data_IF_674736821495
#
_entry.id   IF_674736821495
#
_cell.length_a   1.000
_cell.length_b   1.000
_cell.length_c   1.000
_cell.angle_alpha   90.00
_cell.angle_beta   90.00
_cell.angle_gamma   90.00
#
_symmetry.space_group_name_H-M   'P 1'
#
loop_
_entity.id
_entity.type
_entity.pdbx_description
1 polymer ?
#
# COMPACT_ATOMS: atom_id res chain seq x y z
N UNK A 1 38.35 -5.50 44.11
CA UNK A 1 37.06 -6.69 44.15
C UNK A 1 38.37 -7.69 44.04
N UNK A 2 38.53 -8.68 45.17
CA UNK A 2 39.22 -9.45 45.77
C UNK A 2 38.90 -10.84 45.06
N UNK A 3 39.76 -11.77 44.74
CA UNK A 3 38.99 -13.01 43.87
C UNK A 3 38.65 -14.03 44.96
N UNK A 4 38.65 -13.91 46.48
CA UNK A 4 38.05 -14.54 47.12
C UNK A 4 36.05 -13.87 47.38
N UNK A 5 36.16 -12.59 46.73
CA UNK A 5 34.58 -12.20 46.54
C UNK A 5 34.26 -12.96 45.30
N UNK A 6 34.95 -13.26 44.06
CA UNK A 6 34.03 -13.56 42.80
C UNK A 6 33.86 -15.00 43.16
N UNK A 7 34.76 -16.05 43.72
CA UNK A 7 34.76 -17.29 44.04
C UNK A 7 33.54 -17.67 45.11
N UNK A 8 32.84 -16.39 46.40
CA UNK A 8 31.71 -16.64 47.16
C UNK A 8 30.58 -16.43 46.16
N UNK A 9 30.42 -15.18 45.27
CA UNK A 9 29.46 -14.90 44.09
C UNK A 9 28.91 -16.30 43.13
N UNK A 10 29.95 -16.74 42.64
CA UNK A 10 29.99 -18.05 42.01
C UNK A 10 29.33 -19.11 42.63
N UNK A 11 30.06 -19.74 44.32
CA UNK A 11 29.24 -20.70 45.33
C UNK A 11 28.31 -20.06 45.37
N UNK A 12 27.47 -19.21 45.55
CA UNK A 12 25.94 -18.98 45.73
C UNK A 12 25.15 -18.84 44.45
N UNK A 13 25.68 -18.64 43.53
CA UNK A 13 24.77 -18.78 42.10
C UNK A 13 24.64 -20.39 41.90
N UNK A 14 26.01 -21.36 41.76
CA UNK A 14 25.72 -22.24 41.90
C UNK A 14 24.88 -23.30 42.73
N UNK A 15 24.63 -22.66 44.12
CA UNK A 15 23.87 -23.42 45.30
C UNK A 15 22.22 -22.96 45.02
N UNK A 16 22.13 -21.54 44.43
CA UNK A 16 20.71 -21.36 43.63
C UNK A 16 20.11 -21.84 42.92
N UNK A 17 21.14 -22.34 41.90
CA UNK A 17 20.74 -22.81 40.42
C UNK A 17 20.70 -24.51 40.89
N UNK A 18 21.11 -25.06 41.94
CA UNK A 18 20.88 -26.34 42.36
C UNK A 18 19.53 -26.51 43.23
N UNK A 19 19.62 -25.70 43.89
CA UNK A 19 18.46 -25.45 45.26
C UNK A 19 17.12 -25.30 44.09
N UNK A 20 17.00 -24.38 42.82
CA UNK A 20 15.89 -24.16 42.01
C UNK A 20 15.65 -25.40 41.03
N UNK A 21 16.90 -26.10 40.91
CA UNK A 21 16.74 -27.57 39.72
C UNK A 21 16.14 -28.34 40.80
N UNK A 22 16.29 -28.63 42.30
CA UNK A 22 15.92 -29.47 42.58
C UNK A 22 14.51 -29.47 43.87
N UNK A 23 13.94 -27.82 43.63
CA UNK A 23 13.01 -27.25 43.54
C UNK A 23 11.53 -28.17 42.54
N UNK A 24 12.47 -28.14 41.53
CA UNK A 24 11.51 -28.15 39.78
C UNK A 24 11.44 -29.12 39.41
N UNK A 25 12.17 -30.36 40.58
CA UNK A 25 12.17 -31.76 40.39
C UNK A 25 11.42 -32.24 41.56
N UNK A 26 10.43 -31.82 42.50
CA UNK A 26 10.22 -31.84 43.43
C UNK A 26 8.46 -31.85 43.00
N UNK A 27 8.46 -30.78 42.11
CA UNK A 27 7.09 -30.35 40.95
C UNK A 27 6.58 -31.33 40.02
N UNK A 28 7.35 -32.25 39.40
CA UNK A 28 6.88 -33.40 38.57
C UNK A 28 7.32 -33.13 37.12
N UNK A 29 6.99 -31.74 36.87
CA UNK A 29 7.13 -31.34 34.96
C UNK A 29 9.02 -31.42 34.96
N UNK A 30 9.02 -32.59 34.10
CA UNK A 30 9.47 -32.88 32.89
C UNK A 30 9.97 -31.28 32.25
N UNK A 31 11.30 -30.98 31.43
CA UNK A 31 10.84 -30.08 30.77
C UNK A 31 10.69 -30.95 29.27
N UNK A 32 9.63 -30.15 28.52
CA UNK A 32 9.85 -30.54 27.23
C UNK A 32 10.86 -30.16 26.73
N UNK A 33 11.24 -31.08 25.24
CA UNK A 33 11.96 -30.54 24.36
C UNK A 33 11.99 -28.70 23.96
N UNK A 34 10.74 -28.43 23.67
CA UNK A 34 9.99 -27.50 23.34
C UNK A 34 10.59 -26.22 24.87
N UNK A 35 10.22 -26.29 25.28
CA UNK A 35 10.59 -25.75 26.84
C UNK A 35 12.33 -25.27 26.74
N UNK A 36 13.27 -26.19 26.44
CA UNK A 36 14.57 -26.16 26.64
C UNK A 36 14.79 -24.92 25.10
N UNK A 37 14.76 -25.20 23.93
CA UNK A 37 14.66 -24.59 23.01
C UNK A 37 13.97 -22.97 23.05
N UNK A 38 13.03 -22.89 23.71
CA UNK A 38 12.52 -21.47 23.82
C UNK A 38 13.12 -20.89 25.30
N UNK A 39 13.74 -21.88 25.89
CA UNK A 39 14.99 -20.91 27.00
C UNK A 39 16.13 -20.43 26.27
N UNK A 40 16.49 -21.30 25.57
CA UNK A 40 17.47 -21.01 24.93
C UNK A 40 17.41 -19.77 23.97
N UNK A 41 16.91 -19.42 23.04
CA UNK A 41 16.73 -18.52 22.95
C UNK A 41 16.13 -16.70 23.32
N UNK A 42 15.61 -17.25 23.87
CA UNK A 42 15.31 -16.23 25.09
C UNK A 42 16.53 -15.55 25.53
N UNK A 43 17.58 -16.75 26.13
CA UNK A 43 18.98 -16.73 26.70
C UNK A 43 19.78 -15.65 25.48
N UNK A 44 19.69 -16.15 24.10
CA UNK A 44 20.27 -15.65 22.96
C UNK A 44 19.97 -13.45 22.82
N UNK A 45 18.70 -14.02 23.05
CA UNK A 45 18.13 -12.45 22.85
C UNK A 45 18.50 -11.41 23.82
N UNK A 46 18.72 -11.87 25.08
CA UNK A 46 18.84 -10.86 25.94
C UNK A 46 20.84 -10.02 25.93
N UNK A 47 21.19 -11.14 25.30
CA UNK A 47 22.73 -10.72 24.99
C UNK A 47 23.09 -9.75 23.62
N UNK A 48 22.32 -9.62 23.05
CA UNK A 48 22.07 -8.74 21.81
C UNK A 48 21.34 -6.99 22.20
N UNK A 49 20.78 -7.39 22.96
CA UNK A 49 20.00 -6.16 23.63
C UNK A 49 20.89 -5.33 23.79
N UNK A 50 21.70 -5.75 24.73
CA UNK A 50 23.19 -4.79 25.71
C UNK A 50 24.20 -3.98 24.99
N UNK A 51 24.47 -4.38 23.61
CA UNK A 51 25.89 -3.46 23.56
C UNK A 51 25.52 -2.10 22.37
N UNK A 52 24.13 -2.17 21.82
CA UNK A 52 24.34 -0.60 21.42
C UNK A 52 23.64 0.41 21.80
N UNK A 53 24.58 0.73 23.02
CA UNK A 53 24.19 2.62 23.29
C UNK A 53 25.58 3.18 23.56
N UNK A 54 26.23 3.67 22.58
CA UNK A 54 27.35 4.91 22.59
C UNK A 54 27.23 5.36 21.39
N UNK A 55 26.84 6.96 21.67
CA UNK A 55 27.43 8.23 21.05
C UNK A 55 27.60 8.26 19.82
N UNK A 56 26.63 9.33 19.34
CA UNK A 56 27.50 10.50 19.49
C UNK A 56 26.60 12.06 18.51
N UNK A 57 26.08 12.72 19.61
CA UNK A 57 25.45 14.56 19.29
C UNK A 57 26.46 15.23 18.32
N UNK A 58 25.72 15.24 17.58
CA UNK A 58 26.32 17.17 17.16
C UNK A 58 25.22 17.66 16.67
N UNK A 59 25.51 18.87 17.34
CA UNK A 59 24.42 20.07 17.14
C UNK A 59 25.01 20.89 15.53
N UNK A 60 24.36 21.03 14.91
CA UNK A 60 24.60 22.17 13.97
C UNK A 60 23.96 23.22 13.42
N UNK A 61 23.97 24.74 13.45
CA UNK A 61 22.97 25.76 13.65
C UNK A 61 22.26 26.00 11.63
N UNK A 62 21.52 26.66 11.95
CA UNK A 62 20.58 27.27 10.33
C UNK A 62 21.64 27.81 9.39
N UNK A 63 21.44 28.01 8.46
CA UNK A 63 21.25 28.79 7.32
C UNK A 63 19.93 29.38 7.07
N UNK A 64 19.38 30.52 6.99
CA UNK A 64 18.93 31.04 5.91
C UNK A 64 19.17 30.99 4.83
N UNK A 65 18.70 31.27 3.66
CA UNK A 65 19.37 31.53 1.83
C UNK A 65 18.57 31.29 0.90
N UNK A 66 17.73 32.16 0.70
CA UNK A 66 16.67 32.11 -0.50
C UNK A 66 17.49 31.94 -2.02
N UNK A 67 16.85 31.54 -3.26
CA UNK A 67 17.44 32.10 -4.45
C UNK A 67 15.78 32.14 -5.31
N UNK A 68 15.86 33.45 -6.11
CA UNK A 68 15.09 33.97 -6.71
C UNK A 68 14.66 33.27 -8.00
N UNK A 69 13.61 32.91 -8.33
CA UNK A 69 12.88 32.72 -9.28
C UNK A 69 12.88 32.87 -10.75
N UNK A 70 14.23 32.66 -11.85
CA UNK A 70 14.48 32.94 -12.97
C UNK A 70 12.95 32.61 -13.39
N UNK A 71 12.62 33.69 -13.94
CA UNK A 71 11.37 33.90 -15.57
C UNK A 71 12.37 33.49 -16.17
N UNK A 72 11.94 32.30 -16.93
CA UNK A 72 11.88 32.45 -18.37
C UNK A 72 10.82 32.59 -19.27
N UNK A 73 11.31 32.95 -20.37
CA UNK A 73 10.32 33.52 -21.32
C UNK A 73 9.54 32.99 -21.66
N UNK A 74 8.55 33.30 -22.21
CA UNK A 74 7.24 33.06 -22.64
C UNK A 74 7.03 32.92 -24.57
N UNK A 75 6.79 31.60 -25.32
CA UNK A 75 7.19 31.50 -26.03
C UNK A 75 5.77 32.38 -27.22
N UNK A 76 6.49 33.09 -28.04
CA UNK A 76 5.70 33.96 -29.14
C UNK A 76 4.50 32.49 -29.64
N UNK A 77 3.40 32.93 -29.62
CA UNK A 77 2.11 32.54 -30.53
C UNK A 77 2.43 32.57 -32.37
N UNK A 78 2.80 31.91 -32.70
CA UNK A 78 2.89 31.98 -34.40
C UNK A 78 1.66 32.37 -34.75
N UNK A 79 1.90 33.15 -35.95
CA UNK A 79 0.82 34.04 -36.60
C UNK A 79 -0.06 32.53 -36.85
N UNK A 80 -1.67 32.82 -37.06
CA UNK A 80 -2.15 31.82 -38.20
C UNK A 80 -2.68 31.82 -39.48
N UNK A 81 -2.45 31.09 -40.16
CA UNK A 81 -1.88 31.05 -41.28
C UNK A 81 -3.69 31.15 -42.23
N UNK A 82 -4.17 32.11 -42.82
CA UNK A 82 -5.67 32.24 -43.36
C UNK A 82 -5.91 31.05 -43.80
N UNK A 83 -7.16 30.64 -43.84
CA UNK A 83 -7.88 29.36 -44.36
C UNK A 83 -8.55 29.60 -45.47
N UNK A 84 -8.50 28.99 -46.38
CA UNK A 84 -9.60 29.15 -47.59
C UNK A 84 -11.08 29.12 -47.22
N UNK A 85 -12.00 29.50 -47.34
CA UNK A 85 -13.16 29.66 -46.96
C UNK A 85 -13.71 29.70 -48.51
N UNK A 86 -14.55 28.43 -47.96
CA UNK A 86 -15.36 27.69 -49.45
C UNK A 86 -16.91 27.53 -49.00
N UNK A 87 -17.16 28.62 -50.10
CA UNK A 87 -19.10 29.00 -49.57
C UNK A 87 -20.03 28.11 -49.78
N UNK A 88 -20.12 27.13 -48.83
CA UNK A 88 -21.31 26.18 -49.35
C UNK A 88 -23.04 26.88 -49.58
N UNK A 89 -23.88 25.98 -50.39
CA UNK A 89 -24.98 27.12 -50.51
C UNK A 89 -25.58 26.67 -49.35
N UNK A 90 -26.64 27.60 -49.42
CA UNK A 90 -27.53 27.83 -47.99
C UNK A 90 -28.57 26.61 -48.33
N UNK A 91 -28.77 25.99 -46.83
CA UNK A 91 -30.05 25.04 -46.66
C UNK A 91 -31.50 25.37 -46.59
N UNK A 92 -32.27 25.24 -47.17
CA UNK A 92 -33.76 24.84 -47.92
C UNK A 92 -34.41 25.11 -46.06
N UNK A 93 -35.33 25.69 -45.75
CA UNK A 93 -36.18 25.70 -44.48
C UNK A 93 -37.19 24.34 -44.25
N UNK A 94 -36.74 23.49 -43.72
CA UNK A 94 -37.46 22.07 -43.12
C UNK A 94 -38.00 23.27 -41.59
N UNK A 95 -39.46 22.39 -41.42
CA UNK A 95 -40.17 22.84 -40.22
C UNK A 95 -39.81 22.20 -39.22
N UNK A 96 -40.03 22.85 -38.08
CA UNK A 96 -39.67 22.35 -36.94
C UNK A 96 -40.43 21.40 -36.49
N UNK A 97 -39.87 19.78 -36.51
CA UNK A 97 -40.49 18.56 -35.51
C UNK A 97 -40.81 19.43 -33.97
N UNK A 98 -42.04 18.97 -33.79
CA UNK A 98 -42.03 19.12 -32.07
C UNK A 98 -41.44 18.60 -31.25
N UNK A 99 -40.48 19.48 -30.54
CA UNK A 99 -39.32 19.04 -29.86
C UNK A 99 -39.86 18.40 -28.91
N UNK A 100 -39.44 16.70 -28.62
CA UNK A 100 -39.54 16.27 -27.50
C UNK A 100 -39.51 17.16 -26.37
N UNK A 101 -41.08 16.72 -25.24
CA UNK A 101 -41.09 17.48 -23.83
C UNK A 101 -39.96 16.73 -23.35
N UNK A 102 -38.88 17.12 -22.44
CA UNK A 102 -38.04 16.81 -22.08
C UNK A 102 -38.83 16.09 -20.31
N UNK A 103 -38.97 14.73 -20.15
CA UNK A 103 -39.27 14.10 -19.35
C UNK A 103 -38.56 14.51 -17.82
N UNK A 104 -38.99 14.83 -16.95
CA UNK A 104 -38.17 15.50 -16.14
C UNK A 104 -37.38 14.36 -14.92
N UNK A 105 -36.14 14.92 -15.11
CA UNK A 105 -34.96 13.31 -14.65
C UNK A 105 -35.53 13.40 -13.33
N UNK A 106 -35.76 12.15 -13.17
CA UNK A 106 -36.10 11.87 -11.75
C UNK A 106 -34.81 12.07 -11.13
N UNK A 107 -34.70 13.04 -9.83
CA UNK A 107 -33.39 13.29 -9.23
C UNK A 107 -33.27 11.40 -8.44
N UNK A 108 -32.04 11.26 -8.15
CA UNK A 108 -31.91 10.40 -7.58
C UNK A 108 -32.37 10.77 -5.51
N UNK A 109 -32.85 9.54 -5.12
CA UNK A 109 -32.82 9.68 -3.91
C UNK A 109 -31.88 8.98 -2.80
N UNK A 110 -31.58 9.96 -2.07
CA UNK A 110 -30.73 9.71 -0.94
C UNK A 110 -31.43 9.27 0.10
N UNK A 111 -30.63 7.92 1.13
CA UNK A 111 -30.76 7.30 1.95
C UNK A 111 -31.26 8.68 3.29
N UNK A 112 -32.65 8.78 3.84
CA UNK A 112 -32.60 9.03 5.07
C UNK A 112 -31.62 8.41 6.56
N UNK A 113 -31.72 9.72 7.31
CA UNK A 113 -30.58 8.99 8.23
C UNK A 113 -31.82 8.58 9.54
N UNK A 114 -31.03 7.08 9.74
CA UNK A 114 -31.78 6.26 10.66
C UNK A 114 -30.76 6.16 12.12
N UNK A 115 -30.86 6.54 13.47
CA UNK A 115 -29.94 6.61 14.51
C UNK A 115 -30.00 5.10 15.28
N UNK A 116 -30.89 4.33 14.70
CA UNK A 116 -30.97 3.04 15.28
C UNK A 116 -29.79 2.12 14.58
N UNK A 117 -29.44 2.49 13.23
CA UNK A 117 -28.81 1.62 12.53
C UNK A 117 -27.17 2.02 13.14
N UNK A 118 -26.24 0.94 13.39
CA UNK A 118 -24.93 1.13 13.45
C UNK A 118 -24.44 2.09 12.64
N UNK A 119 -23.35 2.62 12.89
CA UNK A 119 -22.36 3.30 12.09
C UNK A 119 -21.53 2.55 11.06
N UNK A 120 -21.64 2.53 9.86
CA UNK A 120 -21.30 1.88 8.54
C UNK A 120 -22.11 1.17 7.75
N UNK A 121 -23.69 1.34 8.06
CA UNK A 121 -24.37 0.79 7.75
C UNK A 121 -25.64 1.89 6.57
N UNK A 122 -25.81 1.80 5.41
CA UNK A 122 -26.46 2.63 4.87
C UNK A 122 -27.63 3.32 5.54
N UNK A 123 -27.80 3.87 5.35
CA UNK A 123 -28.59 5.22 6.43
C UNK A 123 -28.56 5.51 7.58
N UNK A 124 -27.29 4.67 8.09
CA UNK A 124 -26.94 5.07 9.35
C UNK A 124 -26.27 6.90 9.65
N UNK A 125 -26.54 7.29 10.59
CA UNK A 125 -26.07 8.24 10.91
C UNK A 125 -24.54 8.26 11.14
N UNK A 126 -23.25 9.60 10.66
CA UNK A 126 -22.15 9.02 11.54
C UNK A 126 -22.10 9.26 12.88
N UNK A 127 -23.18 9.79 13.66
CA UNK A 127 -23.06 9.87 14.84
C UNK A 127 -23.53 8.32 15.86
N UNK A 128 -24.13 7.27 14.80
CA UNK A 128 -24.35 6.12 15.52
C UNK A 128 -23.17 5.66 15.86
N UNK A 129 -23.75 4.28 17.19
CA UNK A 129 -22.68 3.48 17.69
C UNK A 129 -22.63 2.59 16.46
N UNK A 130 -21.15 2.16 17.05
CA UNK A 130 -20.78 1.01 15.98
C UNK A 130 -21.12 -0.33 16.43
N UNK A 131 -21.17 -1.05 15.71
CA UNK A 131 -21.47 -2.27 15.90
C UNK A 131 -20.58 -3.46 17.17
N UNK A 132 -19.19 -2.78 17.22
CA UNK A 132 -18.28 -3.36 18.11
C UNK A 132 -17.53 -1.65 18.67
N UNK A 133 -16.76 -2.01 19.82
CA UNK A 133 -16.17 -1.32 20.83
C UNK A 133 -15.31 0.00 19.63
N UNK A 134 -14.97 1.09 20.07
CA UNK A 134 -14.37 1.79 18.93
C UNK A 134 -12.89 1.62 20.16
N UNK A 135 -11.48 1.71 18.92
CA UNK A 135 -10.41 1.30 19.65
C UNK A 135 -9.35 2.72 18.90
N UNK A 136 -8.84 4.00 20.08
CA UNK A 136 -8.40 5.37 19.02
C UNK A 136 -6.85 4.95 18.78
N UNK A 137 -6.05 3.68 19.75
CA UNK A 137 -4.83 3.39 19.46
C UNK A 137 -4.50 2.81 17.93
N UNK A 138 -5.34 2.85 16.76
CA UNK A 138 -4.95 2.96 15.81
C UNK A 138 -6.09 3.62 14.93
N UNK A 139 -5.78 3.97 13.49
CA UNK A 139 -6.37 5.14 12.77
C UNK A 139 -6.34 4.40 11.64
N UNK A 140 -8.02 4.69 10.87
CA UNK A 140 -7.72 4.38 9.52
C UNK A 140 -7.78 5.12 8.61
N UNK A 141 -6.96 5.52 7.66
CA UNK A 141 -7.12 6.55 6.64
C UNK A 141 -7.44 6.18 5.19
N UNK A 142 -7.71 7.75 4.78
CA UNK A 142 -8.30 7.32 2.86
C UNK A 142 -7.89 8.38 2.56
N UNK A 143 -7.14 8.77 1.60
CA UNK A 143 -6.25 9.75 0.70
C UNK A 143 -6.57 9.52 -0.47
N UNK A 144 -7.02 10.30 -1.27
CA UNK A 144 -7.34 10.47 -2.88
C UNK A 144 -6.42 11.72 -3.10
N UNK A 145 -6.06 11.25 -4.87
CA UNK A 145 -5.78 12.57 -5.48
C UNK A 145 -6.56 13.91 -5.87
N UNK A 146 -8.17 13.46 -5.59
CA UNK A 146 -8.83 14.43 -6.13
C UNK A 146 -9.71 14.88 -5.37
N UNK A 147 -10.26 16.49 -5.09
CA UNK A 147 -11.34 16.49 -4.32
C UNK A 147 -12.62 16.85 -4.60
N UNK A 148 -12.22 16.56 -6.32
CA UNK A 148 -13.56 17.02 -6.88
C UNK A 148 -13.64 15.80 -8.12
N UNK A 149 -15.29 15.19 -8.31
CA UNK A 149 -15.42 14.07 -9.46
C UNK A 149 -16.33 14.34 -10.35
N UNK A 150 -16.57 14.83 -11.91
CA UNK A 150 -17.98 14.77 -12.07
C UNK A 150 -18.95 13.26 -11.95
N UNK A 151 -19.91 13.56 -11.59
CA UNK A 151 -20.82 12.83 -11.80
C UNK A 151 -21.12 11.11 -12.32
N UNK A 152 -20.92 10.05 -12.17
CA UNK A 152 -20.63 8.77 -12.63
C UNK A 152 -19.41 8.40 -13.11
N UNK A 153 -18.49 9.34 -12.31
CA UNK A 153 -16.79 9.17 -12.44
C UNK A 153 -16.42 8.50 -11.22
N UNK A 154 -15.62 7.45 -11.76
CA UNK A 154 -14.55 7.20 -10.00
C UNK A 154 -14.00 8.25 -9.44
N UNK A 155 -13.52 7.77 -8.07
CA UNK A 155 -12.12 8.71 -7.69
C UNK A 155 -11.34 7.80 -7.22
N UNK A 156 -10.32 7.44 -7.56
CA UNK A 156 -8.62 6.90 -6.92
C UNK A 156 -8.84 7.05 -5.88
N UNK A 157 -8.50 6.68 -5.02
CA UNK A 157 -8.43 6.56 -3.27
C UNK A 157 -7.10 5.65 -2.59
N UNK A 158 -6.44 5.73 -1.82
CA UNK A 158 -5.26 5.00 -0.87
C UNK A 158 -6.14 5.01 0.47
N UNK A 159 -5.91 3.54 0.88
CA UNK A 159 -6.73 3.21 2.05
C UNK A 159 -5.82 2.33 2.98
N UNK A 160 -5.49 2.46 4.36
CA UNK A 160 -4.38 2.11 5.44
C UNK A 160 -4.99 2.15 6.63
N UNK A 161 -4.48 1.09 7.65
CA UNK A 161 -4.75 0.96 8.89
C UNK A 161 -3.43 0.90 9.77
N UNK A 162 -3.06 2.45 9.99
CA UNK A 162 -2.33 2.67 10.76
C UNK A 162 -2.57 2.48 12.58
N UNK A 163 -1.26 1.43 12.77
CA UNK A 163 -0.30 1.12 14.40
C UNK A 163 -0.28 2.30 15.35
N UNK A 164 -1.09 3.45 15.84
CA UNK A 164 -0.69 4.50 16.11
C UNK A 164 0.78 4.46 17.14
N UNK A 165 0.96 5.58 17.72
CA UNK A 165 2.29 5.68 18.32
C UNK A 165 2.60 5.51 19.71
N UNK A 166 1.52 4.54 20.42
CA UNK A 166 1.61 4.11 21.44
C UNK A 166 1.46 2.67 22.12
N UNK A 167 2.82 2.07 22.40
CA UNK A 167 3.43 0.97 22.96
C UNK A 167 3.30 -0.67 21.95
N UNK A 168 3.97 -1.42 21.82
CA UNK A 168 3.80 -2.28 21.00
C UNK A 168 2.66 -3.47 20.99
N UNK A 169 1.91 -2.59 20.10
CA UNK A 169 0.42 -3.47 19.80
C UNK A 169 0.92 -4.53 18.36
N UNK A 170 0.39 -5.41 18.76
CA UNK A 170 0.55 -6.56 17.44
C UNK A 170 -1.25 -7.44 17.23
N UNK A 171 -1.50 -6.75 15.90
CA UNK A 171 -2.96 -6.54 15.46
C UNK A 171 -3.31 -7.60 14.26
N UNK A 172 -4.36 -7.92 14.09
CA UNK A 172 -4.96 -8.09 12.60
C UNK A 172 -5.46 -7.38 12.20
N UNK A 173 -4.77 -6.76 10.58
CA UNK A 173 -5.45 -6.00 10.27
C UNK A 173 -6.35 -6.54 8.67
N UNK A 174 -7.17 -5.68 7.91
CA UNK A 174 -7.91 -6.12 7.26
C UNK A 174 -6.81 -5.67 6.14
N UNK A 175 -6.46 -6.44 5.10
CA UNK A 175 -5.79 -7.18 4.14
C UNK A 175 -5.93 -6.26 2.58
N UNK A 176 -7.51 -5.79 2.51
CA UNK A 176 -7.31 -4.97 2.15
C UNK A 176 -7.56 -3.42 2.35
N UNK A 177 -6.81 -2.45 3.53
CA UNK A 177 -6.73 -1.53 3.98
C UNK A 177 -8.66 -1.50 4.54
N UNK A 178 -8.68 0.17 4.73
CA UNK A 178 -9.67 0.80 5.40
C UNK A 178 -10.95 0.77 4.11
N UNK A 179 -12.11 0.17 4.90
CA UNK A 179 -13.31 0.73 4.27
C UNK A 179 -13.91 2.01 4.18
N UNK A 180 -14.64 2.52 3.38
CA UNK A 180 -14.85 4.06 3.48
C UNK A 180 -16.67 4.14 3.59
N UNK A 181 -17.11 4.99 3.81
CA UNK A 181 -18.55 5.31 4.20
C UNK A 181 -18.89 6.83 3.37
N UNK A 182 -19.28 6.89 2.45
CA UNK A 182 -19.68 8.39 1.80
C UNK A 182 -20.52 8.78 2.56
N UNK A 183 -20.56 10.25 3.11
CA UNK A 183 -21.49 10.73 4.26
C UNK A 183 -21.93 11.72 3.15
N UNK A 184 -23.24 12.24 3.37
CA UNK A 184 -23.94 13.64 2.99
C UNK A 184 -24.50 14.03 4.35
N UNK A 185 -24.92 15.09 4.68
CA UNK A 185 -25.82 15.45 5.56
C UNK A 185 -25.21 15.13 7.06
N UNK A 186 -24.32 14.15 7.20
CA UNK A 186 -24.09 13.43 8.27
C UNK A 186 -24.68 11.74 8.13
N UNK A 187 -25.28 11.74 7.23
CA UNK A 187 -25.97 10.26 6.91
C UNK A 187 -24.85 9.48 5.65
N UNK A 188 -24.66 8.07 6.37
CA UNK A 188 -24.36 7.64 5.21
C UNK A 188 -25.31 6.97 3.89
N UNK A 189 -24.54 7.42 2.59
CA UNK A 189 -25.54 7.35 1.25
C UNK A 189 -24.45 6.57 0.67
N UNK A 190 -23.16 6.24 0.81
CA UNK A 190 -22.57 5.18 -0.21
C UNK A 190 -21.75 3.87 0.88
N UNK A 191 -21.66 3.39 0.06
CA UNK A 191 -20.43 1.99 1.06
C UNK A 191 -19.68 1.68 -0.18
N UNK A 192 -18.14 1.73 0.30
CA UNK A 192 -17.22 0.81 -0.57
C UNK A 192 -16.15 0.31 0.29
N UNK A 193 -16.40 -1.45 -0.33
CA UNK A 193 -15.37 -1.88 0.45
C UNK A 193 -14.05 -2.03 -0.72
N UNK A 194 -13.04 -2.00 -0.13
CA UNK A 194 -11.97 -2.42 -1.14
C UNK A 194 -11.64 -4.07 -1.20
N UNK A 195 -12.68 -4.84 -0.87
CA UNK A 195 -12.88 -6.43 -0.58
C UNK A 195 -11.79 -6.81 -1.32
N UNK A 196 -11.05 -8.48 -1.32
CA UNK A 196 -10.53 -9.00 -2.01
C UNK A 196 -11.07 -10.46 -2.28
N UNK A 197 -12.29 -10.68 -1.97
CA UNK A 197 -13.03 -12.12 -2.62
C UNK A 197 -12.20 -13.38 -1.56
N UNK A 198 -12.24 -13.90 -2.00
CA UNK A 198 -11.06 -15.41 -1.12
C UNK A 198 -10.07 -15.31 -0.63
N UNK A 199 -9.32 -13.69 -0.83
CA UNK A 199 -7.81 -13.47 -0.59
C UNK A 199 -7.81 -13.82 1.44
N UNK A 200 -6.93 -13.87 2.05
CA UNK A 200 -6.68 -13.82 3.39
C UNK A 200 -7.50 -12.31 3.69
N UNK A 201 -8.56 -12.20 4.20
CA UNK A 201 -9.24 -10.96 5.16
C UNK A 201 -8.47 -9.75 5.66
N UNK A 202 -7.77 -11.15 6.72
CA UNK A 202 -6.72 -10.09 7.55
C UNK A 202 -5.46 -10.56 7.43
N UNK A 203 -4.61 -9.45 7.90
CA UNK A 203 -3.11 -9.71 8.14
C UNK A 203 -2.27 -9.12 9.69
N UNK A 204 -1.51 -10.43 9.86
CA UNK A 204 -1.08 -9.82 11.10
C UNK A 204 0.07 -8.79 11.09
N UNK A 205 -0.01 -7.71 11.63
CA UNK A 205 1.10 -6.31 11.48
C UNK A 205 2.05 -6.55 12.88
N UNK A 206 2.93 -5.85 13.23
CA UNK A 206 3.40 -5.45 14.10
C UNK A 206 4.69 -4.51 13.63
N UNK A 207 3.96 -3.56 14.60
CA UNK A 207 5.00 -2.04 14.16
C UNK A 207 6.89 -2.48 14.02
N UNK A 208 6.98 -3.44 15.09
CA UNK A 208 8.70 -3.43 14.27
C UNK A 208 9.30 -4.40 13.34
N UNK A 209 8.18 -5.02 13.12
CA UNK A 209 8.75 -6.00 11.62
C UNK A 209 8.11 -6.03 10.19
N UNK A 210 6.87 -4.95 10.48
CA UNK A 210 6.46 -4.73 8.40
C UNK A 210 5.78 -3.49 7.96
N UNK A 211 5.59 -3.60 6.68
CA UNK A 211 4.80 -2.67 5.99
C UNK A 211 3.08 -2.81 6.31
N UNK A 212 2.93 -1.80 7.01
CA UNK A 212 1.39 -1.71 7.01
C UNK A 212 0.58 -1.80 5.70
N UNK A 213 -0.35 -2.67 5.80
CA UNK A 213 -1.58 -3.36 4.51
C UNK A 213 -2.36 -1.90 4.27
N UNK A 214 -2.03 -2.03 3.06
CA UNK A 214 -2.43 -0.64 1.91
C UNK A 214 -3.71 -1.51 0.69
N UNK A 215 -4.12 -0.07 0.05
CA UNK A 215 -5.33 -0.56 -0.81
C UNK A 215 -5.18 1.02 -1.29
N UNK A 216 -4.34 0.84 -2.78
CA UNK A 216 -5.04 1.73 -3.52
C UNK A 216 -6.11 1.61 -4.94
N UNK A 217 -7.19 1.51 -4.62
CA UNK A 217 -7.94 1.33 -5.62
C UNK A 217 -9.04 2.45 -6.52
N UNK A 218 -9.90 2.11 -7.17
CA UNK A 218 -11.14 2.87 -7.37
C UNK A 218 -12.24 3.02 -6.35
N UNK A 219 -12.43 3.96 -5.52
CA UNK A 219 -14.06 4.13 -5.57
C UNK A 219 -14.89 4.64 -6.65
N UNK A 220 -16.05 3.86 -6.40
CA UNK A 220 -17.45 3.87 -7.46
C UNK A 220 -18.35 4.58 -5.93
N UNK A 221 -18.64 6.27 -6.42
CA UNK A 221 -19.11 7.10 -5.87
C UNK A 221 -21.15 6.92 -5.91
N UNK A 222 -21.53 5.71 -5.63
CA UNK A 222 -22.62 5.02 -6.12
C UNK A 222 -23.47 5.05 -4.48
N UNK A 223 -24.79 5.24 -4.70
CA UNK A 223 -25.85 5.45 -3.88
C UNK A 223 -25.76 3.37 -3.36
N UNK A 224 -25.63 3.38 -1.65
CA UNK A 224 -26.59 2.10 -1.11
C UNK A 224 -28.04 2.38 -1.06
N UNK A 225 -28.82 1.63 -0.88
CA UNK A 225 -30.09 1.23 -0.57
C UNK A 225 -30.18 0.68 1.09
N UNK A 226 -31.21 1.17 2.01
CA UNK A 226 -31.16 0.56 3.71
C UNK A 226 -32.64 -0.02 3.25
N UNK A 227 -32.66 -1.54 3.82
CA UNK A 227 -33.92 -2.44 3.64
C UNK A 227 -35.09 -1.59 3.78
N UNK A 228 -34.95 -0.34 4.81
CA UNK A 228 -35.97 0.00 5.30
C UNK A 228 -36.34 1.27 4.45
N UNK A 229 -35.87 1.55 3.07
CA UNK A 229 -36.31 2.72 2.69
C UNK A 229 -36.46 2.35 1.15
N UNK A 230 -37.29 1.59 0.39
CA UNK A 230 -37.34 1.09 -1.12
C UNK A 230 -37.28 2.19 -1.72
N UNK A 231 -38.09 3.39 -1.17
CA UNK A 231 -37.53 4.11 -2.66
C UNK A 231 -36.05 5.19 -3.33
N UNK A 232 -35.19 4.62 -2.62
CA UNK A 232 -33.37 4.35 -2.62
C UNK A 232 -32.90 3.48 -3.44
N UNK A 233 -32.28 3.48 -4.79
CA UNK A 233 -31.72 2.13 -5.50
C UNK A 233 -30.70 2.45 -5.44
N UNK A 234 -30.22 1.02 -5.00
CA UNK A 234 -28.14 1.22 -4.91
C UNK A 234 -27.55 1.19 -5.82
N UNK A 235 -26.31 1.22 -6.10
CA UNK A 235 -25.76 1.27 -7.19
C UNK A 235 -26.04 2.57 -8.58
N UNK A 236 -27.07 3.13 -8.03
CA UNK A 236 -26.83 4.89 -8.68
C UNK A 236 -25.95 5.70 -8.18
N UNK A 237 -25.03 6.38 -9.37
CA UNK A 237 -24.32 7.42 -9.43
C UNK A 237 -24.77 8.49 -8.49
N UNK A 238 -24.31 9.07 -7.26
CA UNK A 238 -24.09 9.97 -6.17
C UNK A 238 -24.86 10.97 -7.27
N UNK A 239 -25.85 11.59 -6.57
CA UNK A 239 -26.27 13.09 -7.14
C UNK A 239 -24.75 14.27 -7.18
N UNK A 240 -25.15 15.13 -7.71
CA UNK A 240 -24.10 16.43 -7.66
C UNK A 240 -24.49 17.00 -6.31
N UNK A 241 -22.77 17.50 -5.67
CA UNK A 241 -23.04 17.87 -3.92
C UNK A 241 -21.70 17.47 -3.20
N UNK A 242 -21.83 17.84 -2.16
CA UNK A 242 -20.61 17.94 -1.14
C UNK A 242 -20.93 16.53 -0.40
N UNK A 243 -20.16 16.14 -0.07
CA UNK A 243 -19.67 14.98 0.47
C UNK A 243 -18.27 14.53 1.57
N UNK A 244 -18.52 13.46 2.19
CA UNK A 244 -17.41 13.32 3.53
C UNK A 244 -16.69 11.91 2.57
N UNK A 245 -15.45 11.44 2.94
CA UNK A 245 -15.55 10.20 2.78
C UNK A 245 -14.83 9.89 3.84
N UNK A 246 -15.63 9.49 5.00
CA UNK A 246 -15.44 8.47 5.94
C UNK A 246 -14.46 7.16 6.19
N UNK A 247 -13.48 7.09 6.65
CA UNK A 247 -12.57 5.75 6.77
C UNK A 247 -13.29 5.29 8.17
N UNK A 248 -13.22 3.41 7.80
CA UNK A 248 -13.22 3.10 8.79
C UNK A 248 -12.50 1.72 8.62
N UNK A 249 -12.23 0.79 9.64
CA UNK A 249 -11.65 -0.39 9.51
C UNK A 249 -12.52 -1.47 10.90
N UNK A 250 -12.58 -2.75 10.55
CA UNK A 250 -12.60 -3.69 12.28
C UNK A 250 -11.14 -3.84 12.17
N UNK A 251 -10.60 -4.20 13.52
CA UNK A 251 -9.31 -4.32 13.72
C UNK A 251 -9.52 -5.62 14.91
N UNK A 252 -8.89 -6.54 14.75
CA UNK A 252 -8.45 -7.39 15.95
C UNK A 252 -6.87 -6.91 16.69
N UNK A 253 -7.34 -6.68 17.88
CA UNK A 253 -6.09 -6.40 18.64
C UNK A 253 -6.04 -8.23 19.66
N UNK A 254 -4.47 -8.26 19.05
CA UNK A 254 -4.03 -9.47 19.71
C UNK A 254 -3.27 -9.53 21.06
N UNK A 255 -2.92 -7.53 21.67
CA UNK A 255 -2.17 -7.41 22.81
C UNK A 255 -0.99 -7.09 22.93
N UNK A 256 -0.72 -6.97 23.58
CA UNK A 256 1.05 -6.49 23.80
C UNK A 256 1.70 -8.41 23.94
N UNK A 257 1.05 -9.62 23.98
CA UNK A 257 1.78 -10.76 24.32
C UNK A 257 2.94 -11.53 23.74
N UNK A 258 4.20 -11.38 24.46
CA UNK A 258 4.72 -12.63 23.61
C UNK A 258 4.42 -13.66 23.15
N UNK A 259 3.43 -14.18 23.59
CA UNK A 259 2.95 -15.40 22.94
C UNK A 259 2.28 -15.49 21.69
N UNK A 260 1.62 -13.94 21.02
CA UNK A 260 1.35 -14.28 19.77
C UNK A 260 2.72 -14.34 19.00
N UNK A 261 2.53 -15.78 18.14
CA UNK A 261 3.64 -15.98 17.21
C UNK A 261 4.41 -15.39 15.97
N UNK A 262 5.53 -14.54 16.28
CA UNK A 262 5.90 -13.71 15.40
C UNK A 262 6.68 -14.28 13.91
N UNK A 263 6.53 -15.91 13.96
CA UNK A 263 7.07 -16.87 12.74
C UNK A 263 6.33 -17.97 13.12
N UNK A 264 5.39 -17.84 12.32
CA UNK A 264 4.98 -19.71 12.23
C UNK A 264 4.34 -20.60 13.03
N UNK A 265 2.89 -20.42 13.80
CA UNK A 265 2.49 -21.17 14.55
C UNK A 265 0.96 -20.89 14.71
N UNK A 266 0.61 -20.38 14.07
CA UNK A 266 -0.93 -19.82 14.21
C UNK A 266 -1.16 -19.70 13.14
N UNK A 267 -2.55 -20.37 12.24
CA UNK A 267 -3.12 -19.56 11.08
C UNK A 267 -4.42 -18.59 11.96
N UNK A 268 -4.17 -17.66 10.52
CA UNK A 268 -4.78 -16.00 11.29
C UNK A 268 -6.20 -16.33 11.50
N UNK A 269 -6.65 -17.66 11.30
CA UNK A 269 -8.26 -18.00 11.54
C UNK A 269 -7.57 -18.48 12.76
N UNK A 270 -7.02 -18.91 13.71
CA UNK A 270 -6.94 -19.75 14.84
C UNK A 270 -6.74 -18.49 15.67
N UNK A 271 -5.68 -17.57 14.86
CA UNK A 271 -5.15 -16.35 15.99
C UNK A 271 -6.33 -15.56 16.17
N UNK A 272 -7.37 -15.34 15.41
CA UNK A 272 -8.62 -14.17 15.34
C UNK A 272 -9.16 -15.24 16.32
N UNK A 273 -9.59 -16.15 15.86
CA UNK A 273 -10.52 -16.71 17.03
C UNK A 273 -10.24 -17.32 18.58
N UNK A 274 -9.04 -17.20 19.13
CA UNK A 274 -8.74 -17.26 19.87
C UNK A 274 -8.41 -16.58 21.23
N UNK A 275 -7.56 -15.37 20.34
CA UNK A 275 -7.04 -14.52 21.07
C UNK A 275 -7.36 -13.09 20.55
N UNK A 276 -8.46 -12.76 20.19
CA UNK A 276 -8.42 -11.23 19.43
C UNK A 276 -9.88 -10.94 20.16
N UNK A 277 -9.58 -9.43 20.34
CA UNK A 277 -10.87 -8.64 20.63
C UNK A 277 -11.12 -7.60 19.47
N UNK A 278 -12.34 -7.69 18.71
CA UNK A 278 -12.39 -6.82 17.50
C UNK A 278 -12.55 -5.87 17.74
N UNK A 279 -12.28 -4.71 17.27
CA UNK A 279 -12.68 -3.01 17.49
C UNK A 279 -13.23 -2.36 16.27
N UNK A 280 -13.63 -1.80 16.38
CA UNK A 280 -13.89 -0.40 14.95
C UNK A 280 -13.00 0.59 15.70
N UNK A 281 -12.10 0.91 14.31
CA UNK A 281 -11.16 2.21 14.08
C UNK A 281 -12.11 3.24 13.46
N UNK A 282 -12.19 4.59 13.48
CA UNK A 282 -12.61 5.97 12.90
C UNK A 282 -11.15 6.45 12.15
N UNK A 283 -10.82 7.17 11.22
CA UNK A 283 -10.17 7.92 10.46
C UNK A 283 -11.19 9.31 10.71
N UNK A 284 -9.87 10.62 10.19
CA UNK A 284 -10.51 11.82 9.75
C UNK A 284 -11.09 11.38 8.61
N UNK A 285 -12.33 12.39 8.78
CA UNK A 285 -13.38 12.61 7.57
C UNK A 285 -12.40 13.37 6.39
N UNK A 286 -12.79 13.08 4.89
CA UNK A 286 -12.15 14.03 3.41
C UNK A 286 -12.85 14.30 2.76
N UNK A 287 -13.11 15.08 2.42
CA UNK A 287 -14.30 15.69 2.13
C UNK A 287 -13.88 15.55 0.35
N UNK A 288 -15.19 15.49 0.38
CA UNK A 288 -15.39 14.94 -1.95
C UNK A 288 -16.41 15.95 -2.58
N UNK A 289 -16.45 16.53 -3.34
CA UNK A 289 -17.35 17.21 -4.30
C UNK A 289 -17.92 16.22 -5.61
N UNK A 290 -18.90 16.30 -5.95
CA UNK A 290 -19.25 15.30 -7.08
C UNK A 290 -19.95 16.76 -7.97
N UNK A 291 -19.49 16.78 -9.36
CA UNK A 291 -19.60 17.59 -9.93
C UNK A 291 -20.68 17.62 -11.23
N UNK A 292 -20.97 18.17 -11.82
CA UNK A 292 -21.82 18.30 -13.09
C UNK A 292 -23.29 17.55 -12.86
N UNK A 293 -23.87 17.47 -13.84
CA UNK A 293 -25.40 17.40 -14.40
C UNK A 293 -25.63 15.44 -13.40
N UNK A 294 -26.92 15.21 -12.92
CA UNK A 294 -27.04 13.72 -12.75
C UNK A 294 -27.13 12.53 -14.00
N UNK A 295 -26.04 12.08 -13.60
CA UNK A 295 -25.24 10.59 -14.15
C UNK A 295 -26.29 9.57 -14.47
N UNK A 296 -26.89 8.89 -15.10
CA UNK A 296 -27.65 7.83 -15.32
C UNK A 296 -26.41 6.31 -14.66
N UNK A 297 -25.64 6.41 -15.01
CA UNK A 297 -24.65 5.55 -15.16
C UNK A 297 -23.04 5.40 -15.05
N UNK A 298 -22.48 4.61 -14.38
CA UNK A 298 -20.75 4.97 -13.42
C UNK A 298 -20.48 4.41 -15.03
N UNK A 299 -19.09 5.07 -14.85
CA UNK A 299 -18.11 4.95 -15.96
C UNK A 299 -17.47 3.69 -15.70
N UNK A 300 -17.35 2.86 -16.86
CA UNK A 300 -16.50 1.52 -16.15
C UNK A 300 -14.86 1.51 -15.41
N UNK A 301 -14.31 0.90 -15.09
CA UNK A 301 -12.98 1.09 -14.22
C UNK A 301 -11.89 0.94 -15.71
N UNK A 302 -11.03 1.33 -15.22
CA UNK A 302 -9.88 1.27 -16.50
C UNK A 302 -9.56 -0.42 -16.75
N UNK A 303 -9.29 -0.90 -17.76
CA UNK A 303 -8.75 -2.24 -18.47
C UNK A 303 -9.63 -2.95 -17.64
N UNK A 304 -10.83 -3.09 -17.69
CA UNK A 304 -12.15 -3.66 -16.65
C UNK A 304 -12.52 -4.83 -18.27
N UNK A 305 -11.91 -4.92 -19.52
CA UNK A 305 -11.96 -5.61 -20.34
C UNK A 305 -10.89 -6.25 -21.08
N UNK A 306 -9.46 -6.05 -20.38
CA UNK A 306 -8.31 -6.33 -20.58
C UNK A 306 -8.02 -8.06 -20.72
N UNK A 307 -7.07 -8.61 -21.22
CA UNK A 307 -6.42 -9.45 -20.65
C UNK A 307 -5.61 -9.87 -19.31
N UNK A 308 -6.02 -11.09 -18.71
CA UNK A 308 -5.02 -11.26 -17.61
C UNK A 308 -3.87 -11.46 -17.80
N UNK A 309 -2.41 -11.06 -17.96
CA UNK A 309 -1.20 -11.51 -18.11
C UNK A 309 -0.40 -11.63 -16.58
N UNK A 310 -0.43 -12.83 -16.36
CA UNK A 310 0.26 -13.10 -14.73
C UNK A 310 1.66 -12.99 -15.28
N UNK A 311 2.15 -11.80 -13.20
CA UNK A 311 3.58 -11.85 -13.84
C UNK A 311 4.10 -13.18 -13.67
N UNK A 312 5.51 -13.11 -14.16
CA UNK A 312 5.99 -14.81 -14.43
C UNK A 312 6.69 -14.93 -13.00
N UNK A 313 7.59 -15.95 -12.53
CA UNK A 313 9.03 -16.02 -11.79
C UNK A 313 9.94 -15.62 -12.64
N UNK A 314 10.36 -14.42 -12.17
CA UNK A 314 11.92 -14.32 -12.87
C UNK A 314 12.89 -14.11 -11.74
N UNK A 315 13.98 -14.88 -12.13
CA UNK A 315 15.19 -14.75 -10.80
C UNK A 315 16.00 -13.21 -11.12
N UNK A 316 16.49 -13.11 -9.94
CA UNK A 316 17.08 -11.89 -9.46
C UNK A 316 18.27 -11.76 -10.16
N UNK A 317 18.73 -10.57 -11.41
CA UNK A 317 19.72 -10.59 -12.17
C UNK A 317 20.83 -11.04 -11.35
N UNK A 318 21.73 -11.59 -11.80
CA UNK A 318 22.94 -12.09 -11.30
C UNK A 318 24.24 -11.10 -11.89
N UNK A 319 25.10 -10.81 -11.45
CA UNK A 319 26.49 -10.16 -11.96
C UNK A 319 26.95 -11.01 -12.99
N UNK A 320 27.54 -10.79 -14.12
CA UNK A 320 28.02 -11.23 -15.29
C UNK A 320 26.52 -12.25 -16.10
N UNK A 321 25.49 -11.99 -15.90
CA UNK A 321 24.53 -12.40 -16.12
C UNK A 321 24.51 -11.51 -17.79
N UNK A 322 23.27 -11.81 -18.76
CA UNK A 322 22.96 -10.90 -19.75
C UNK A 322 21.84 -9.64 -19.06
N UNK A 323 21.31 -8.75 -19.54
CA UNK A 323 21.02 -7.70 -19.13
C UNK A 323 19.80 -8.28 -19.31
N UNK A 324 18.69 -7.59 -18.09
CA UNK A 324 17.29 -8.53 -17.88
C UNK A 324 16.41 -7.96 -19.03
N UNK A 325 15.75 -8.76 -19.21
CA UNK A 325 14.38 -8.07 -20.33
C UNK A 325 13.17 -7.58 -19.59
N UNK A 326 12.90 -6.22 -20.14
CA UNK A 326 11.55 -5.63 -19.61
C UNK A 326 10.35 -7.03 -19.49
N UNK A 327 9.52 -6.18 -18.61
CA UNK A 327 8.44 -7.38 -17.92
C UNK A 327 7.19 -7.08 -18.79
N UNK A 328 6.65 -7.44 -19.97
CA UNK A 328 5.64 -7.64 -20.71
C UNK A 328 4.54 -8.38 -19.70
N UNK A 329 3.62 -7.69 -18.62
CA UNK A 329 3.23 -8.53 -18.21
C UNK A 329 1.55 -7.52 -17.58
N UNK A 330 0.90 -7.93 -16.63
CA UNK A 330 -0.33 -6.87 -16.42
C UNK A 330 -0.18 -6.12 -15.30
N UNK A 331 1.27 -6.07 -15.15
CA UNK A 331 1.91 -5.40 -13.64
C UNK A 331 3.00 -4.17 -14.38
N UNK A 332 2.91 -3.48 -14.34
CA UNK A 332 3.54 -2.14 -15.55
C UNK A 332 4.86 -1.31 -14.80
N UNK A 333 5.99 -1.74 -14.70
CA UNK A 333 6.86 -0.68 -13.86
C UNK A 333 7.67 0.11 -15.00
N UNK A 334 6.81 1.74 -14.72
CA UNK A 334 7.49 2.62 -15.55
C UNK A 334 8.49 3.72 -14.89
N UNK A 335 9.17 3.91 -15.78
CA UNK A 335 10.25 4.71 -15.26
C UNK A 335 10.25 5.91 -15.92
N UNK A 336 11.69 7.19 -16.23
CA UNK A 336 11.77 8.23 -17.14
C UNK A 336 12.07 7.34 -18.65
N UNK A 337 11.99 7.88 -19.69
CA UNK A 337 11.85 7.03 -20.83
C UNK A 337 12.85 6.59 -21.26
N UNK A 338 12.99 5.65 -22.02
CA UNK A 338 13.76 5.16 -22.61
C UNK A 338 15.00 5.95 -23.46
N UNK A 339 16.39 6.08 -22.99
CA UNK A 339 17.40 6.61 -23.59
C UNK A 339 17.38 7.87 -23.07
N UNK A 340 16.46 8.41 -21.71
CA UNK A 340 16.83 9.50 -21.20
C UNK A 340 18.04 9.54 -19.94
N UNK A 341 18.92 10.21 -19.94
CA UNK A 341 20.29 10.64 -19.28
C UNK A 341 20.06 11.16 -18.17
N UNK A 342 20.50 10.24 -17.02
CA UNK A 342 19.83 10.89 -15.60
C UNK A 342 21.66 11.04 -15.05
N UNK A 343 21.90 11.81 -13.92
CA UNK A 343 22.98 11.58 -13.28
C UNK A 343 23.11 10.91 -12.51
N UNK A 344 24.00 10.59 -11.58
CA UNK A 344 24.26 9.70 -10.57
C UNK A 344 23.35 10.05 -8.82
N UNK A 345 23.82 11.44 -9.01
CA UNK A 345 23.24 12.78 -7.67
C UNK A 345 21.77 13.02 -8.05
N UNK A 346 20.95 12.67 -9.30
CA UNK A 346 19.61 12.82 -9.25
C UNK A 346 19.15 11.35 -9.12
N UNK A 347 19.95 10.11 -8.88
CA UNK A 347 18.91 8.79 -9.06
C UNK A 347 17.85 9.18 -8.10
N UNK A 348 18.21 9.84 -6.56
CA UNK A 348 17.03 9.92 -5.70
C UNK A 348 15.64 9.89 -6.59
N UNK A 349 15.47 10.53 -7.21
CA UNK A 349 14.18 11.83 -7.46
C UNK A 349 13.99 10.97 -9.10
N UNK A 350 14.63 10.07 -9.13
CA UNK A 350 14.05 9.00 -10.38
C UNK A 350 12.65 8.44 -10.28
N UNK A 351 11.47 8.79 -10.89
CA UNK A 351 10.37 8.10 -11.07
C UNK A 351 10.16 7.19 -11.05
N UNK A 352 9.83 5.91 -10.40
CA UNK A 352 9.45 4.60 -10.78
C UNK A 352 8.09 4.54 -10.48
N UNK A 353 7.26 4.01 -11.17
CA UNK A 353 5.77 3.98 -10.67
C UNK A 353 5.19 2.90 -11.43
N UNK A 354 4.63 1.57 -10.79
CA UNK A 354 3.65 0.61 -10.85
C UNK A 354 2.59 0.93 -11.44
N UNK A 355 2.28 0.11 -12.32
CA UNK A 355 0.41 0.10 -12.76
C UNK A 355 0.29 -1.07 -13.53
N UNK A 356 -0.93 -1.96 -12.26
CA UNK A 356 -1.62 -2.93 -12.80
C UNK A 356 -2.54 -2.87 -13.66
N UNK A 357 -2.09 -2.71 -15.16
CA UNK A 357 -2.94 -2.80 -16.45
C UNK A 357 -4.03 -3.95 -16.65
N UNK A 358 -4.35 -5.06 -15.85
CA UNK A 358 -5.37 -6.53 -15.92
C UNK A 358 -6.34 -6.06 -15.32
N UNK A 359 -7.43 -6.65 -15.84
CA UNK A 359 -9.00 -7.09 -15.19
C UNK A 359 -9.13 -6.80 -13.13
N UNK A 360 -9.50 -6.45 -12.78
CA UNK A 360 -10.29 -5.46 -11.71
C UNK A 360 -8.87 -5.58 -10.86
N UNK A 361 -8.06 -6.38 -9.71
CA UNK A 361 -6.91 -5.73 -8.37
C UNK A 361 -6.19 -7.02 -8.84
N UNK A 362 -5.14 -6.33 -8.06
CA UNK A 362 -4.12 -7.55 -7.40
C UNK A 362 -3.37 -7.09 -6.45
N UNK A 363 -3.51 -8.03 -5.90
CA UNK A 363 -3.38 -8.29 -4.30
C UNK A 363 -1.54 -9.03 -4.22
N UNK A 364 -0.61 -8.28 -3.70
CA UNK A 364 0.56 -8.08 -4.06
C UNK A 364 1.36 -8.07 -2.23
N UNK A 365 2.48 -8.93 -2.26
CA UNK A 365 3.24 -8.54 -0.97
C UNK A 365 4.56 -7.69 -1.69
N UNK A 366 4.92 -6.55 -1.15
CA UNK A 366 5.87 -5.48 -1.26
C UNK A 366 7.20 -6.13 -0.80
N UNK A 367 7.99 -5.76 -1.22
CA UNK A 367 9.50 -6.34 -0.65
C UNK A 367 10.16 -4.65 -0.66
N UNK A 368 9.87 -4.20 0.29
CA UNK A 368 9.88 -2.40 -0.23
C UNK A 368 11.42 -2.25 -0.78
N UNK A 369 11.06 -0.94 -1.73
CA UNK A 369 12.51 -0.48 -2.56
C UNK A 369 12.19 -0.45 -3.96
N UNK A 370 12.34 0.85 -4.83
CA UNK A 370 12.52 0.05 -6.33
C UNK A 370 14.17 -0.06 -6.63
N UNK A 371 14.77 -1.18 -6.89
CA UNK A 371 16.07 -1.71 -7.07
C UNK A 371 16.63 -1.26 -8.36
N UNK A 372 17.92 -1.12 -8.25
CA UNK A 372 18.42 -1.08 -9.46
C UNK A 372 19.49 -1.95 -10.02
N UNK A 373 19.65 -2.63 -11.56
CA UNK A 373 20.62 -3.40 -12.18
C UNK A 373 21.37 -2.39 -13.07
N UNK A 374 22.95 -2.22 -12.78
CA UNK A 374 23.30 -1.67 -13.91
C UNK A 374 24.08 -2.73 -14.78
N UNK A 375 24.06 -2.12 -16.35
CA UNK A 375 24.43 -3.17 -16.93
C UNK A 375 25.63 -2.48 -18.00
N UNK A 376 26.66 -2.61 -18.45
CA UNK A 376 27.17 -1.93 -19.47
C UNK A 376 27.78 -3.46 -21.09
N UNK A 377 27.99 -3.17 -21.86
CA UNK A 377 27.90 -4.03 -22.49
C UNK A 377 26.76 -5.38 -22.90
N UNK A 378 25.70 -4.71 -22.55
CA UNK A 378 24.93 -6.06 -22.43
C UNK A 378 24.88 -7.56 -21.22
N UNK A 379 25.76 -6.77 -20.66
CA UNK A 379 25.90 -7.73 -19.00
C UNK A 379 25.98 -6.89 -17.83
N UNK A 380 25.32 -7.73 -16.68
CA UNK A 380 25.34 -7.17 -15.62
C UNK A 380 26.37 -6.90 -14.47
N UNK A 381 26.53 -5.42 -14.69
CA UNK A 381 27.83 -4.96 -14.16
C UNK A 381 28.25 -4.43 -12.46
N UNK A 382 26.69 -4.13 -11.63
CA UNK A 382 26.13 -3.38 -10.69
C UNK A 382 24.85 -3.93 -10.24
N UNK A 383 24.39 -3.56 -9.32
CA UNK A 383 23.51 -3.90 -8.84
C UNK A 383 23.31 -2.83 -7.04
N UNK A 384 21.70 -2.34 -7.22
CA UNK A 384 21.77 -1.89 -5.97
C UNK A 384 20.85 -2.60 -4.74
N UNK A 385 21.47 -2.84 -3.14
CA UNK A 385 21.19 -3.56 -2.19
C UNK A 385 20.44 -2.62 -1.28
N UNK A 386 19.30 -3.26 -0.52
CA UNK A 386 18.60 -2.23 0.24
C UNK A 386 18.27 -3.79 1.30
N UNK A 387 18.24 -3.27 2.70
CA UNK A 387 17.98 -4.17 3.63
C UNK A 387 16.48 -4.36 3.94
N UNK A 388 15.88 -5.86 4.44
CA UNK A 388 14.80 -6.28 3.71
C UNK A 388 13.66 -6.33 5.26
N UNK A 389 13.38 -4.99 5.91
CA UNK A 389 12.51 -4.47 6.78
C UNK A 389 11.08 -4.41 6.65
N UNK A 390 10.92 -4.14 5.90
CA UNK A 390 8.78 -3.47 5.40
C UNK A 390 8.79 -4.63 4.29
N UNK A 391 7.36 -5.88 4.47
CA UNK A 391 6.81 -6.46 3.91
C UNK A 391 5.35 -6.44 4.21
N UNK A 392 4.37 -5.48 3.72
CA UNK A 392 3.03 -5.21 3.76
C UNK A 392 2.01 -6.02 2.41
N UNK A 393 1.35 -6.63 3.03
CA UNK A 393 0.67 -6.93 2.08
C UNK A 393 -0.52 -6.24 1.00
N UNK A 394 -0.53 -5.61 -0.34
CA UNK A 394 -0.94 -4.50 -0.77
C UNK A 394 -1.97 -4.81 -1.56
N UNK A 395 -2.85 -4.23 -2.19
CA UNK A 395 -4.01 -4.35 -3.06
C UNK A 395 -4.08 -3.01 -3.94
N UNK A 396 -3.82 -3.49 -5.57
CA UNK A 396 -3.70 -2.67 -7.08
C UNK A 396 -4.83 -2.07 -7.33
N UNK A 397 -6.33 -1.40 -7.34
CA UNK A 397 -6.87 -1.54 -8.90
C UNK A 397 -6.39 -1.19 -10.40
N UNK A 398 -7.14 -1.85 -11.01
CA UNK A 398 -6.33 -1.58 -12.52
C UNK A 398 -6.49 -0.14 -12.36
N UNK A 399 -5.64 0.16 -13.86
CA UNK A 399 -5.49 1.35 -14.31
C UNK A 399 -4.86 2.51 -13.20
N UNK A 400 -4.18 2.18 -11.87
CA UNK A 400 -4.16 3.29 -11.03
C UNK A 400 -2.58 3.35 -10.94
N UNK A 401 -1.58 3.98 -11.18
CA UNK A 401 -0.09 4.25 -11.00
C UNK A 401 0.05 4.72 -9.30
N UNK A 402 0.96 3.82 -9.15
CA UNK A 402 1.35 3.96 -7.20
C UNK A 402 2.62 4.39 -7.71
N UNK A 403 3.23 5.23 -7.38
CA UNK A 403 4.76 5.34 -6.87
C UNK A 403 5.50 4.24 -6.52
N UNK A 404 6.35 3.32 -6.93
CA UNK A 404 7.53 3.13 -5.93
C UNK A 404 8.20 4.19 -4.82
N UNK A 405 8.52 3.48 -3.96
CA UNK A 405 9.15 4.32 -2.51
C UNK A 405 10.71 4.28 -3.44
N UNK A 406 11.23 5.44 -3.40
CA UNK A 406 12.77 5.61 -3.67
C UNK A 406 13.66 5.06 -4.59
N UNK A 407 13.67 5.27 -5.61
CA UNK A 407 15.03 4.36 -6.47
C UNK A 407 16.26 5.18 -5.97
N UNK A 408 16.81 4.78 -4.65
CA UNK A 408 17.96 5.36 -4.06
C UNK A 408 19.62 5.36 -5.15
N UNK A 409 20.29 6.07 -4.81
CA UNK A 409 21.70 5.95 -4.95
C UNK A 409 22.25 4.79 -3.41
N UNK A 410 21.84 4.38 -2.90
CA UNK A 410 22.10 4.10 -1.51
C UNK A 410 21.72 2.63 -1.74
N UNK A 411 23.30 2.30 -1.56
CA UNK A 411 23.67 0.67 -1.37
C UNK A 411 24.08 -0.28 -3.57
N UNK A 412 24.13 1.08 -4.31
CA UNK A 412 24.42 0.98 -5.52
C UNK A 412 26.39 0.19 -5.36
N UNK A 413 26.63 -1.15 -5.57
CA UNK A 413 27.40 -1.44 -5.61
C UNK A 413 27.96 -1.84 -6.59
N UNK A 414 29.34 -1.98 -7.56
CA UNK A 414 30.05 -2.88 -8.85
C UNK A 414 30.04 -4.57 -8.75
N UNK A 415 29.51 -5.10 -8.96
CA UNK A 415 29.48 -6.62 -9.37
C UNK A 415 30.74 -6.94 -8.83
N UNK A 416 32.16 -6.73 -8.89
CA UNK A 416 33.64 -6.86 -8.42
C UNK A 416 33.93 -6.91 -6.70
N UNK A 417 33.36 -7.77 -6.36
CA UNK A 417 33.61 -7.98 -5.09
C UNK A 417 32.91 -9.11 -4.33
N UNK A 418 33.78 -10.21 -3.59
CA UNK A 418 32.98 -11.38 -3.27
C UNK A 418 33.30 -11.26 -1.63
N UNK A 419 33.48 -9.48 -1.57
CA UNK A 419 34.22 -9.48 0.38
C UNK A 419 33.25 -8.36 0.66
N UNK A 420 33.07 -8.05 1.95
CA UNK A 420 32.49 -6.77 2.59
C UNK A 420 33.18 -5.85 2.67
N UNK A 421 32.77 -4.96 1.87
CA UNK A 421 33.49 -3.48 1.19
C UNK A 421 33.44 -3.16 -0.18
N UNK A 422 32.32 -3.52 -0.96
CA UNK A 422 32.07 -3.42 -2.30
C UNK A 422 32.47 -2.34 -3.02
N UNK A 423 33.31 -2.24 -3.77
CA UNK A 423 33.81 -1.41 -4.39
C UNK A 423 32.55 -0.40 -5.48
N UNK A 424 33.26 0.84 -5.02
CA UNK A 424 32.59 1.77 -5.70
C UNK A 424 32.55 1.81 -7.68
N UNK A 425 31.03 1.97 -8.35
CA UNK A 425 31.34 2.25 -9.41
C UNK A 425 32.30 2.49 -10.73
N UNK A 426 32.93 2.08 -10.85
CA UNK A 426 33.80 3.22 -11.94
C UNK A 426 33.10 4.04 -12.62
N UNK A 427 33.62 5.29 -13.05
CA UNK A 427 32.99 6.49 -13.44
C UNK A 427 32.80 5.52 -14.66
N UNK A 428 31.28 6.73 -15.47
CA UNK A 428 30.97 5.80 -16.87
C UNK A 428 29.27 5.86 -16.55
N UNK A 429 28.86 5.68 -18.19
CA UNK A 429 27.58 5.72 -18.48
C UNK A 429 27.05 3.96 -18.90
N UNK A 430 26.26 3.76 -17.86
CA UNK A 430 25.31 2.33 -17.37
C UNK A 430 23.75 2.61 -18.22
N UNK A 431 23.39 1.44 -18.72
CA UNK A 431 22.10 1.40 -18.77
C UNK A 431 21.42 0.42 -17.69
N UNK A 432 20.45 1.41 -17.07
CA UNK A 432 19.84 1.26 -15.63
C UNK A 432 18.64 0.40 -16.04
N UNK A 433 18.02 -0.54 -14.94
CA UNK A 433 17.25 -1.13 -15.11
C UNK A 433 16.59 -0.87 -13.50
N UNK A 434 15.36 -0.20 -13.37
CA UNK A 434 14.74 -0.40 -12.16
C UNK A 434 14.07 -2.18 -12.21
N UNK A 435 13.72 -2.86 -10.71
CA UNK A 435 12.92 -3.83 -11.10
C UNK A 435 11.97 -3.46 -9.81
N UNK A 436 11.34 -4.03 -9.45
CA UNK A 436 9.99 -4.35 -8.26
C UNK A 436 10.30 -5.35 -7.89
N UNK A 437 10.21 -5.52 -6.51
CA UNK A 437 10.35 -6.85 -6.25
C UNK A 437 9.35 -7.22 -5.62
N UNK A 438 8.41 -8.14 -5.80
CA UNK A 438 6.81 -8.51 -5.44
C UNK A 438 6.49 -9.69 -5.07
N UNK A 439 5.38 -10.75 -4.19
CA UNK A 439 5.11 -11.68 -4.72
C UNK A 439 3.70 -11.54 -4.60
N UNK A 440 2.99 -11.58 -6.19
CA UNK A 440 1.81 -11.69 -6.41
C UNK A 440 1.36 -12.90 -5.68
N UNK A 441 0.18 -12.33 -4.27
CA UNK A 441 -0.77 -13.44 -3.65
C UNK A 441 -1.68 -13.87 -4.92
N UNK A 442 -2.97 -13.04 -5.32
CA UNK A 442 -3.75 -13.24 -5.84
C UNK A 442 -4.16 -11.81 -7.26
N UNK A 443 -5.33 -12.21 -8.30
CA UNK A 443 -5.92 -11.39 -9.15
C UNK A 443 -7.57 -11.59 -8.90
N UNK A 444 -7.77 -10.62 -8.39
CA UNK A 444 -9.77 -10.20 -8.25
C UNK A 444 -10.32 -9.70 -9.23
N UNK A 445 -10.56 -10.41 -10.04
CA UNK A 445 -11.62 -9.97 -11.30
C UNK A 445 -12.80 -9.01 -10.80
N UNK A 446 -13.59 -8.62 -11.90
CA UNK A 446 -14.09 -7.57 -11.73
C UNK A 446 -15.88 -8.40 -11.35
N UNK A 447 -15.77 -9.58 -11.82
CA UNK A 447 -16.97 -10.01 -10.46
C UNK A 447 -16.66 -10.68 -9.42
N UNK A 448 -15.77 -10.27 -8.38
CA UNK A 448 -15.43 -10.66 -7.43
C UNK A 448 -14.68 -12.06 -7.36
N UNK A 449 -14.40 -12.59 -8.34
CA UNK A 449 -13.48 -14.04 -8.44
C UNK A 449 -12.45 -13.97 -8.07
N UNK A 450 -12.05 -14.68 -7.35
CA UNK A 450 -10.53 -14.40 -7.05
C UNK A 450 -8.95 -15.92 -7.90
N UNK A 451 -8.51 -15.63 -8.72
CA UNK A 451 -7.49 -16.26 -9.07
C UNK A 451 -6.03 -16.25 -8.47
N UNK A 452 -5.32 -17.10 -8.49
CA UNK A 452 -4.20 -17.08 -7.16
C UNK A 452 -3.06 -16.59 -8.19
N UNK A 453 -2.31 -16.24 -7.63
CA UNK A 453 -1.24 -16.01 -8.08
C UNK A 453 0.12 -16.63 -8.12
N UNK A 454 1.28 -16.44 -7.41
CA UNK A 454 2.10 -17.22 -7.36
C UNK A 454 2.15 -18.01 -6.01
N UNK A 455 1.45 -17.39 -4.94
CA UNK A 455 1.55 -17.66 -3.66
C UNK A 455 2.59 -16.76 -2.73
N UNK A 456 2.26 -17.20 -1.27
CA UNK A 456 3.20 -16.12 -0.34
C UNK A 456 4.29 -16.34 -0.48
N UNK A 457 4.89 -17.12 -0.65
CA UNK A 457 6.61 -17.61 -0.61
C UNK A 457 7.37 -17.64 -2.02
N UNK A 458 6.48 -17.54 -3.13
CA UNK A 458 7.48 -17.20 -4.23
C UNK A 458 7.31 -15.67 -4.51
N UNK A 459 8.38 -14.88 -4.68
CA UNK A 459 8.65 -13.87 -4.96
C UNK A 459 9.09 -13.73 -5.80
N UNK A 460 8.86 -12.69 -7.20
CA UNK A 460 8.91 -12.22 -8.37
C UNK A 460 9.75 -10.59 -8.23
N UNK A 461 10.29 -10.53 -10.05
CA UNK A 461 10.72 -8.96 -10.28
C UNK A 461 10.18 -8.56 -11.58
N UNK A 462 9.04 -7.34 -11.23
CA UNK A 462 9.14 -6.87 -12.46
C UNK A 462 9.63 -5.81 -12.83
N UNK A 463 10.56 -5.88 -14.35
CA UNK A 463 11.73 -5.11 -14.67
C UNK A 463 10.87 -3.82 -15.70
N UNK A 464 11.63 -2.92 -15.50
CA UNK A 464 11.46 -1.21 -16.04
C UNK A 464 12.12 -1.57 -17.33
N UNK A 465 11.60 -0.73 -18.32
CA UNK A 465 12.29 -0.28 -19.76
C UNK A 465 13.81 0.35 -19.15
N UNK A 466 14.98 0.34 -19.86
CA UNK A 466 16.39 1.12 -19.17
C UNK A 466 16.30 2.23 -19.50
N UNK A 467 17.03 3.08 -18.55
CA UNK A 467 17.53 4.69 -18.30
C UNK A 467 19.05 4.39 -18.60
N UNK A 468 19.59 5.71 -19.02
CA UNK A 468 21.01 6.23 -19.38
C UNK A 468 21.56 6.83 -18.09
N UNK A 469 21.97 5.96 -16.87
CA UNK A 469 22.60 6.57 -16.12
C UNK A 469 24.07 6.84 -15.78
N UNK A 470 24.74 8.46 -15.45
CA UNK A 470 26.05 8.59 -15.69
C UNK A 470 26.70 8.84 -14.20
N UNK A 471 27.66 8.30 -13.93
CA UNK A 471 28.32 7.98 -12.95
C UNK A 471 29.42 8.56 -13.51
N UNK A 472 29.85 10.27 -12.14
CA UNK A 472 31.04 11.02 -12.79
C UNK A 472 32.62 10.15 -12.55
#
# INVERSE_FOLDING_TARGET
MNEHDLHGAFGDLARRGADDQVARMREGAGLSADGITSAASRARRRRTAGVSVTTLAVLGAAVLGGVAFGRTPEPQPAAPVPRPTTSAPAPTPSTPAPTPSETPARGTVLAAGDPSLAFGACGSLVTSPTALPLDDRFGAHVETTTDRVPTGQQVAVDTWVDMGTSAPVIAALPTAGATIAVVRDGVVVGLSSSGTGSVPAWQLANRDLGGVPSARDWLAPVTCAPESQPDVVAGEPLPAGSYTLQPWAEVVDLGDDQDVPSDGGLVESDALAALGEHRIVLGDPVPLVIEGEDATTMAPTPHTGDALIPVPLVDWPTCGQPAPTPSDTSLRLTTPASGTRVAFADLSTVPATFEYVGPGKLVYREGGWGWLTLVQDGVVVGTSFTNWDSVGTNVLGSGIPRTADRVGPEGLVACAGTDPGLPELPSGEYQAYVHAFLAPIAYVLPDGTTTPGLGTGDWTFVVSEPFTLVVP
#
